data_IF_339477215527
#
_entry.id   IF_339477215527
#
_cell.length_a   1.000
_cell.length_b   1.000
_cell.length_c   1.000
_cell.angle_alpha   90.00
_cell.angle_beta   90.00
_cell.angle_gamma   90.00
#
_symmetry.space_group_name_H-M   'P 1'
#
loop_
_entity.id
_entity.type
_entity.pdbx_description
1 polymer ?
#
# COMPACT_ATOMS: atom_id res chain seq x y z
N UNK A 1 3.32 3.45 -45.04
CA UNK A 1 3.16 3.86 -43.58
C UNK A 1 3.82 3.85 -42.80
N UNK A 2 4.76 4.55 -42.28
CA UNK A 2 6.05 4.34 -41.63
C UNK A 2 5.88 4.51 -39.85
N UNK A 3 4.88 4.84 -39.69
CA UNK A 3 4.68 6.03 -38.69
C UNK A 3 4.91 4.79 -37.40
N UNK A 4 4.38 3.39 -37.27
CA UNK A 4 5.05 2.31 -36.46
C UNK A 4 6.38 2.39 -35.65
N UNK A 5 7.18 2.31 -37.44
CA UNK A 5 8.90 1.99 -37.23
C UNK A 5 9.11 3.15 -36.68
N UNK A 6 8.57 4.27 -36.92
CA UNK A 6 8.89 5.92 -36.19
C UNK A 6 8.96 5.93 -34.60
N UNK A 7 8.29 5.59 -34.50
CA UNK A 7 7.17 5.27 -32.79
C UNK A 7 8.35 4.47 -32.02
N UNK A 8 8.41 3.10 -32.49
CA UNK A 8 8.92 2.13 -31.85
C UNK A 8 10.96 1.96 -31.85
N UNK A 9 10.89 3.57 -32.37
CA UNK A 9 12.36 4.03 -32.63
C UNK A 9 12.59 4.97 -32.00
N UNK A 10 11.70 5.68 -31.63
CA UNK A 10 11.67 6.56 -30.42
C UNK A 10 11.69 6.17 -28.68
N UNK A 11 13.10 6.50 -28.28
CA UNK A 11 12.89 5.89 -26.47
C UNK A 11 11.59 6.78 -25.49
N UNK A 12 11.25 7.37 -25.93
CA UNK A 12 10.22 8.40 -25.28
C UNK A 12 8.94 7.38 -25.58
N UNK A 13 8.82 7.12 -26.56
CA UNK A 13 8.09 6.47 -27.01
C UNK A 13 7.55 5.17 -26.13
N UNK A 14 8.69 4.27 -26.77
CA UNK A 14 9.15 3.21 -25.58
C UNK A 14 8.55 2.98 -24.54
N UNK A 15 9.65 4.17 -23.67
CA UNK A 15 8.97 4.35 -22.22
C UNK A 15 7.49 4.51 -22.40
N UNK A 16 6.78 5.48 -22.74
CA UNK A 16 5.21 5.84 -22.47
C UNK A 16 4.62 4.04 -22.54
N UNK A 17 5.00 3.69 -23.56
CA UNK A 17 4.22 2.15 -23.50
C UNK A 17 4.86 1.34 -23.03
N UNK A 18 6.00 1.52 -22.28
CA UNK A 18 6.29 0.61 -21.29
C UNK A 18 5.78 0.89 -20.06
N UNK A 19 5.16 2.40 -19.66
CA UNK A 19 4.53 2.40 -18.44
C UNK A 19 2.90 2.17 -18.47
N UNK A 20 2.70 2.08 -19.54
CA UNK A 20 1.13 1.78 -20.05
C UNK A 20 1.19 0.04 -19.91
N UNK A 21 1.69 -0.85 -20.02
CA UNK A 21 2.20 -1.91 -19.97
C UNK A 21 1.87 -2.03 -18.59
N UNK A 22 2.76 -1.44 -18.00
CA UNK A 22 3.08 -2.08 -15.97
C UNK A 22 1.78 -1.31 -15.46
N UNK A 23 1.15 -0.31 -16.10
CA UNK A 23 -0.15 0.09 -15.31
C UNK A 23 -1.57 -0.77 -15.88
N UNK A 24 -1.75 -1.11 -17.04
CA UNK A 24 -2.93 -2.61 -17.33
C UNK A 24 -2.09 -3.85 -17.02
N UNK A 25 -1.06 -4.12 -16.47
CA UNK A 25 -0.13 -5.79 -15.88
C UNK A 25 -0.37 -5.18 -14.50
N UNK A 26 -0.92 -4.09 -13.49
CA UNK A 26 -1.24 -3.38 -12.32
C UNK A 26 -2.32 -4.02 -12.15
N UNK A 27 -3.35 -3.53 -13.12
CA UNK A 27 -4.84 -3.48 -13.13
C UNK A 27 -5.34 -4.90 -13.70
N UNK A 28 -4.29 -5.75 -14.34
CA UNK A 28 -5.17 -6.83 -14.72
C UNK A 28 -5.26 -7.89 -13.46
N UNK A 29 -3.51 -7.77 -12.69
CA UNK A 29 -3.46 -8.38 -11.55
C UNK A 29 -3.60 -8.06 -10.19
N UNK A 30 -4.41 -6.75 -10.13
CA UNK A 30 -4.81 -5.75 -8.62
C UNK A 30 -5.00 -6.84 -7.69
N UNK A 31 -6.11 -8.06 -7.84
CA UNK A 31 -6.04 -8.97 -6.33
C UNK A 31 -4.92 -9.38 -5.91
N UNK A 32 -3.55 -9.36 -6.88
CA UNK A 32 -2.06 -9.58 -6.34
C UNK A 32 -1.54 -8.64 -6.01
N UNK A 33 -1.64 -7.41 -6.92
CA UNK A 33 -0.85 -6.36 -6.63
C UNK A 33 -1.26 -5.33 -5.13
N UNK A 34 -2.39 -5.17 -4.96
CA UNK A 34 -3.10 -4.41 -4.23
C UNK A 34 -2.91 -5.47 -2.47
N UNK A 35 -2.39 -4.96 -1.33
CA UNK A 35 -2.65 -5.72 -0.46
C UNK A 35 -3.89 -5.87 0.71
N UNK A 36 -4.96 -5.52 0.06
CA UNK A 36 -6.40 -5.45 0.68
C UNK A 36 -7.29 -5.31 -0.72
N UNK A 37 -8.68 -6.06 -0.46
CA UNK A 37 -9.46 -5.46 -1.02
C UNK A 37 -9.84 -4.15 -1.11
N UNK A 38 -10.72 -3.91 -1.90
CA UNK A 38 -10.78 -2.15 -1.77
C UNK A 38 -11.83 -1.93 -0.52
N UNK A 39 -12.42 -2.91 -0.34
CA UNK A 39 -13.94 -2.44 0.63
C UNK A 39 -13.35 -3.08 2.04
N UNK A 40 -12.07 -3.19 2.10
CA UNK A 40 -11.49 -3.80 3.86
C UNK A 40 -11.15 -1.96 4.42
N UNK A 41 -12.26 -2.24 5.53
CA UNK A 41 -11.72 -1.18 6.24
C UNK A 41 -10.60 -1.42 7.39
N UNK A 42 -9.95 -0.35 7.68
CA UNK A 42 -8.92 -0.83 8.86
C UNK A 42 -10.05 -0.03 10.43
N UNK A 43 -10.02 -1.13 11.25
CA UNK A 43 -10.74 -0.61 12.51
C UNK A 43 -9.91 0.79 13.14
N UNK A 44 -10.36 2.28 13.42
CA UNK A 44 -9.85 3.81 13.57
C UNK A 44 -8.76 3.78 12.47
N UNK A 45 -8.91 3.32 11.11
CA UNK A 45 -8.03 3.74 9.91
C UNK A 45 -7.81 4.83 9.72
N UNK A 46 -9.22 6.10 10.24
CA UNK A 46 -9.59 6.96 9.35
C UNK A 46 -8.54 8.33 9.16
N UNK A 47 -8.21 8.60 7.76
CA UNK A 47 -7.59 9.47 7.54
C UNK A 47 -5.65 9.33 8.14
N UNK A 48 -5.06 7.96 8.09
CA UNK A 48 -4.26 7.82 8.16
C UNK A 48 -2.74 8.16 7.32
N UNK A 49 -2.05 8.68 7.29
CA UNK A 49 -0.83 8.69 6.66
C UNK A 49 -0.46 7.85 6.05
N UNK A 50 0.35 7.59 4.71
CA UNK A 50 1.54 6.71 4.65
C UNK A 50 2.14 5.41 5.78
N UNK A 51 1.81 4.39 5.62
CA UNK A 51 2.30 3.94 6.74
C UNK A 51 4.10 3.79 6.70
N UNK A 52 4.44 4.40 8.24
CA UNK A 52 5.89 4.32 8.46
C UNK A 52 6.90 2.69 8.37
N UNK A 53 7.64 2.79 7.73
CA UNK A 53 8.51 1.41 7.81
C UNK A 53 9.73 1.48 8.21
N UNK A 54 10.05 0.59 8.99
CA UNK A 54 11.46 0.73 10.11
C UNK A 54 12.41 -0.51 9.92
N UNK A 55 13.31 -0.07 10.17
CA UNK A 55 14.56 -1.04 9.65
C UNK A 55 15.31 -1.77 10.57
N UNK A 56 15.29 -0.49 11.63
CA UNK A 56 16.62 -0.72 12.97
C UNK A 56 15.56 -0.91 13.71
N UNK A 57 15.72 -1.84 14.82
CA UNK A 57 14.84 -1.98 16.06
C UNK A 57 15.50 -1.34 16.81
N UNK A 58 14.50 -1.40 18.24
CA UNK A 58 14.84 0.07 19.29
C UNK A 58 16.28 -0.63 19.95
N UNK A 59 16.85 -1.74 19.97
CA UNK A 59 18.12 -2.21 20.46
C UNK A 59 19.07 -1.40 19.08
N UNK A 60 19.43 -0.91 18.16
CA UNK A 60 19.62 -0.51 17.37
C UNK A 60 20.72 -1.44 16.25
N UNK A 61 19.99 -2.44 16.31
CA UNK A 61 20.30 -3.52 15.36
C UNK A 61 19.45 -4.04 14.11
N UNK A 62 20.40 -3.77 13.07
CA UNK A 62 19.49 -3.77 11.66
C UNK A 62 18.73 -4.99 11.73
N UNK A 63 17.51 -4.73 10.69
CA UNK A 63 16.72 -5.82 11.20
C UNK A 63 15.68 -6.11 9.52
N UNK A 64 15.33 -7.15 9.20
CA UNK A 64 14.37 -7.02 7.98
C UNK A 64 12.80 -5.63 8.11
N UNK A 65 12.59 -5.23 7.17
CA UNK A 65 12.14 -4.17 6.72
C UNK A 65 10.16 -4.87 7.87
N UNK A 66 10.04 -3.64 8.82
CA UNK A 66 8.58 -4.03 9.61
C UNK A 66 7.82 -2.68 9.74
N UNK A 67 6.73 -2.86 10.83
CA UNK A 67 5.76 -1.97 10.80
C UNK A 67 5.17 -1.81 12.25
N UNK A 68 4.84 -0.82 12.94
CA UNK A 68 4.04 -0.61 14.25
C UNK A 68 2.64 -0.83 13.57
N UNK A 69 1.49 -1.45 14.14
CA UNK A 69 0.12 -1.11 14.05
C UNK A 69 -0.34 0.09 14.49
N UNK A 70 -0.34 1.16 13.56
CA UNK A 70 -0.80 2.56 14.08
C UNK A 70 -2.23 2.68 13.37
N UNK A 71 -3.16 3.44 14.17
CA UNK A 71 -4.63 3.73 14.40
C UNK A 71 -4.48 5.04 14.64
N UNK A 72 -5.86 5.81 14.46
CA UNK A 72 -6.49 6.74 15.01
C UNK A 72 -7.05 6.45 16.40
N UNK A 73 -6.12 7.51 17.34
CA UNK A 73 -6.47 7.99 18.55
C UNK A 73 -8.05 8.21 18.53
N UNK A 74 -8.26 8.87 20.57
CA UNK A 74 -8.89 9.90 20.77
C UNK A 74 -9.02 11.35 19.88
N UNK A 75 -9.68 12.00 19.66
CA UNK A 75 -10.17 13.35 19.28
C UNK A 75 -9.43 14.16 20.97
N UNK A 76 -8.72 14.79 20.38
CA UNK A 76 -7.80 16.22 21.48
C UNK A 76 -9.41 17.09 21.90
N UNK A 77 -9.50 17.08 22.75
CA UNK A 77 -10.71 18.14 23.11
C UNK A 77 -10.17 19.49 23.01
N UNK A 78 -9.21 19.65 23.41
CA UNK A 78 -8.51 21.40 23.72
C UNK A 78 -8.38 21.61 21.50
N UNK A 79 -7.54 20.81 21.12
CA UNK A 79 -7.04 21.15 19.59
C UNK A 79 -8.15 20.24 18.73
N UNK A 80 -8.64 19.69 19.29
CA UNK A 80 -9.55 18.92 18.28
C UNK A 80 -9.28 17.92 16.91
N UNK A 81 -8.10 17.89 17.52
CA UNK A 81 -7.17 17.20 16.53
C UNK A 81 -7.05 15.69 17.25
N UNK A 82 -7.37 14.28 16.13
CA UNK A 82 -6.82 12.70 16.45
C UNK A 82 -4.98 12.88 16.82
N UNK A 83 -4.94 12.61 17.42
CA UNK A 83 -3.42 11.84 17.56
C UNK A 83 -3.69 10.47 16.99
N UNK A 84 -2.37 10.07 16.37
CA UNK A 84 -1.78 8.86 15.92
C UNK A 84 -1.53 8.18 17.05
N UNK A 85 -2.53 6.77 17.14
CA UNK A 85 -1.52 5.89 18.12
C UNK A 85 -0.88 5.00 17.60
N UNK A 86 0.58 4.56 18.15
CA UNK A 86 1.37 3.70 17.29
C UNK A 86 1.71 2.56 18.58
N UNK A 87 1.34 0.98 18.18
CA UNK A 87 1.49 0.08 19.42
C UNK A 87 2.95 -0.20 19.21
N UNK A 88 4.07 0.17 19.85
CA UNK A 88 5.54 -0.85 19.13
C UNK A 88 5.71 -1.87 19.88
N UNK A 89 4.62 -2.49 20.59
CA UNK A 89 4.59 -3.86 21.27
C UNK A 89 4.40 -5.20 20.53
N UNK A 90 4.00 -4.84 19.15
CA UNK A 90 3.66 -5.66 18.09
C UNK A 90 4.35 -5.48 16.45
N UNK A 91 5.57 -5.25 16.64
CA UNK A 91 6.31 -5.42 15.27
C UNK A 91 5.72 -6.02 14.43
N UNK A 92 5.04 -5.60 13.22
CA UNK A 92 5.15 -6.37 12.21
C UNK A 92 5.93 -6.78 10.57
N UNK A 93 6.84 -7.70 10.49
CA UNK A 93 7.30 -7.90 9.35
C UNK A 93 6.53 -7.77 7.74
N UNK A 94 7.19 -6.76 7.43
CA UNK A 94 7.07 -7.01 6.04
C UNK A 94 7.33 -7.91 5.06
N UNK A 95 6.93 -8.31 4.45
CA UNK A 95 7.22 -9.36 3.12
C UNK A 95 6.72 -9.77 2.13
N UNK A 96 7.61 -10.01 0.63
CA UNK A 96 7.04 -10.14 -0.39
C UNK A 96 6.39 -11.51 -0.52
N UNK A 97 5.53 -11.93 -1.39
CA UNK A 97 4.73 -13.03 -1.52
C UNK A 97 3.63 -13.79 -0.38
N UNK A 98 2.94 -12.36 0.53
CA UNK A 98 2.17 -12.68 1.57
C UNK A 98 0.88 -13.21 1.53
N UNK A 99 0.49 -14.73 2.19
CA UNK A 99 -0.57 -14.80 1.84
C UNK A 99 -1.71 -14.12 2.81
N UNK A 100 -3.55 -13.59 2.47
CA UNK A 100 -3.56 -13.06 3.26
C UNK A 100 -4.52 -14.72 4.06
N UNK A 101 -5.54 -14.23 5.37
CA UNK A 101 -6.70 -14.70 5.89
C UNK A 101 -7.05 -15.93 5.15
N UNK A 102 -7.51 -15.57 3.39
CA UNK A 102 -8.42 -16.06 2.67
C UNK A 102 -7.51 -17.23 1.79
N UNK A 103 -6.20 -16.96 2.07
CA UNK A 103 -4.80 -17.59 1.27
C UNK A 103 -4.90 -16.72 -0.32
N UNK A 104 -5.40 -15.92 -0.84
CA UNK A 104 -4.85 -15.47 -2.08
C UNK A 104 -3.23 -14.43 -1.86
N UNK A 105 -2.48 -14.83 -2.87
CA UNK A 105 -1.50 -14.47 -2.57
C UNK A 105 -1.52 -13.02 -2.83
N UNK A 106 -0.73 -12.13 -2.33
CA UNK A 106 -0.54 -10.53 -2.64
C UNK A 106 1.05 -10.57 -3.03
N UNK A 107 1.77 -9.85 -3.77
CA UNK A 107 2.97 -9.09 -4.29
C UNK A 107 4.17 -8.80 -2.82
N UNK A 108 3.18 -7.92 -1.90
CA UNK A 108 4.20 -7.47 -0.62
C UNK A 108 2.44 -7.51 0.26
N UNK A 109 3.17 -7.76 1.48
CA UNK A 109 2.14 -7.51 2.55
C UNK A 109 2.63 -7.76 3.98
N UNK A 110 1.71 -8.07 5.08
CA UNK A 110 2.75 -7.40 6.51
C UNK A 110 2.05 -9.09 7.03
N UNK A 111 3.35 -9.56 7.79
CA UNK A 111 3.03 -10.71 8.53
C UNK A 111 2.55 -10.03 10.36
N UNK A 112 1.59 -10.03 10.75
CA UNK A 112 1.05 -9.40 11.98
C UNK A 112 -0.40 -8.82 11.99
N UNK A 113 -0.28 -8.07 13.00
CA UNK A 113 -1.45 -7.00 12.96
C UNK A 113 -1.61 -6.02 12.81
N UNK A 114 -0.54 -5.58 12.07
CA UNK A 114 -0.15 -4.07 11.41
C UNK A 114 -0.58 -3.96 9.90
N UNK A 115 -1.08 -2.69 9.51
CA UNK A 115 -1.56 -2.93 8.08
C UNK A 115 -0.37 -1.97 7.34
N UNK A 116 0.05 -2.20 6.13
CA UNK A 116 0.54 -1.57 5.29
C UNK A 116 -0.10 -0.65 4.45
N UNK A 117 -0.43 0.49 4.73
CA UNK A 117 -0.99 1.52 4.15
C UNK A 117 -0.09 2.44 2.94
N UNK A 118 0.04 1.71 1.98
CA UNK A 118 1.26 2.91 0.92
C UNK A 118 1.44 4.63 1.02
N UNK A 119 -0.31 4.39 0.40
CA UNK A 119 -0.46 5.52 0.25
C UNK A 119 -1.55 6.37 1.33
N UNK A 120 -1.56 5.77 2.54
CA UNK A 120 -2.28 6.10 3.83
C UNK A 120 -3.88 5.74 3.20
N UNK A 121 -5.03 6.15 4.23
CA UNK A 121 -6.33 5.63 4.06
C UNK A 121 -6.76 7.25 3.65
N UNK A 122 -8.39 6.42 3.34
CA UNK A 122 -9.56 7.27 3.40
C UNK A 122 -10.41 7.55 4.59
N UNK A 123 -11.53 8.42 4.96
CA UNK A 123 -12.07 8.65 5.63
C UNK A 123 -12.59 7.28 6.31
N UNK A 124 -12.82 6.19 5.49
CA UNK A 124 -13.48 5.30 6.22
C UNK A 124 -12.16 3.90 6.08
N UNK A 125 -10.69 4.21 6.37
CA UNK A 125 -9.78 3.34 6.49
C UNK A 125 -9.97 2.71 5.91
N UNK A 126 -9.83 2.72 4.31
CA UNK A 126 -9.58 2.12 3.48
C UNK A 126 -7.87 2.39 3.15
N UNK A 127 -7.66 0.97 2.43
CA UNK A 127 -6.36 1.79 1.81
C UNK A 127 -6.44 1.97 0.51
N UNK A 128 -5.59 3.54 0.38
CA UNK A 128 -5.73 4.12 -0.86
C UNK A 128 -4.94 3.31 -2.02
N UNK A 129 -3.62 2.86 -1.70
CA UNK A 129 -3.46 2.00 -2.98
C UNK A 129 -4.12 1.04 -3.58
N UNK A 130 -4.75 0.40 -2.46
CA UNK A 130 -5.60 -0.92 -3.10
C UNK A 130 -6.99 -0.18 -3.66
N UNK A 131 -7.41 0.86 -3.35
CA UNK A 131 -8.71 1.56 -3.87
C UNK A 131 -8.01 2.26 -5.37
N UNK A 132 -7.32 2.50 -5.43
CA UNK A 132 -6.70 2.99 -6.88
C UNK A 132 -6.15 2.48 -8.16
N UNK A 133 -5.49 1.16 -7.19
CA UNK A 133 -4.91 0.19 -8.52
C UNK A 133 -6.91 -1.01 -8.75
N UNK A 134 -7.45 -1.49 -7.64
CA UNK A 134 -8.83 -1.68 -8.38
C UNK A 134 -9.55 -0.89 -9.00
N UNK A 135 -10.08 0.17 -8.60
CA UNK A 135 -10.50 1.60 -9.44
C UNK A 135 -10.35 1.51 -11.20
N UNK A 136 -9.07 0.94 -11.22
CA UNK A 136 -7.78 1.25 -12.94
C UNK A 136 -8.75 0.23 -13.33
N UNK A 137 -9.66 -0.99 -12.63
CA UNK A 137 -10.27 -1.90 -13.08
C UNK A 137 -11.33 -1.89 -14.15
N UNK A 138 -12.31 -0.53 -13.77
CA UNK A 138 -12.92 0.31 -14.05
C UNK A 138 -13.54 1.02 -14.40
N UNK A 139 -12.47 1.90 -14.38
CA UNK A 139 -12.26 3.16 -15.53
C UNK A 139 -12.07 3.27 -17.14
#
# INVERSE_FOLDING_TARGET
MNWWQKLSKNPLAKFGAFILIVFYLAAILADFVSPYSPYAQQSNGSLLPPTKIHYISKSGQLTTPYIYPTIQGNTDLETGKRLIEVDEGKPSPLGFFVLDKKSHLHLFGVRGEAKLNILGTDDQGRDQFSRLIHGSRIS
#
